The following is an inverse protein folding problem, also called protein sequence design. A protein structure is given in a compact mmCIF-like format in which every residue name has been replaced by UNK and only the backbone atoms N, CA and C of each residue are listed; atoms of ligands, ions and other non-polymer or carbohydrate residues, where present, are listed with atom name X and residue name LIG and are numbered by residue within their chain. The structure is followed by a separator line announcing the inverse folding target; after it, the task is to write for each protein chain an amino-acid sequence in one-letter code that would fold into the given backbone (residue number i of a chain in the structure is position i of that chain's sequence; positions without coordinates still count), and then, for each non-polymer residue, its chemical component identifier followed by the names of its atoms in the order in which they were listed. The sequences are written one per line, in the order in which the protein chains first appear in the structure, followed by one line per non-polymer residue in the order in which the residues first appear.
data_IF_937405725825
#
_entry.id   IF_937405725825
#
_cell.length_a   1.000
_cell.length_b   1.000
_cell.length_c   1.000
_cell.angle_alpha   90.00
_cell.angle_beta   90.00
_cell.angle_gamma   90.00
#
_symmetry.space_group_name_H-M   'P 1'
#
loop_
_entity.id
_entity.type
_entity.pdbx_description
1 polymer ?
#
# COMPACT_ATOMS: atom_id res chain seq x y z
N UNK A 1 -16.21 12.34 16.51
CA UNK A 1 -14.61 12.31 16.99
C UNK A 1 -14.13 12.67 17.67
N UNK A 2 -13.77 12.10 19.18
CA UNK A 2 -13.66 12.10 20.63
C UNK A 2 -12.30 11.63 20.50
N UNK A 3 -11.56 10.87 20.09
CA UNK A 3 -10.10 9.99 20.49
C UNK A 3 -9.07 10.59 19.20
N UNK A 4 -8.23 11.22 19.42
CA UNK A 4 -6.98 11.75 18.31
C UNK A 4 -7.02 10.75 17.54
N UNK A 5 -6.51 10.56 16.07
CA UNK A 5 -5.93 9.71 15.19
C UNK A 5 -4.60 9.40 15.87
N UNK A 6 -4.63 8.51 16.02
CA UNK A 6 -2.75 7.98 16.36
C UNK A 6 -1.95 7.58 14.75
N UNK A 7 -1.25 7.85 14.29
CA UNK A 7 -1.16 7.69 13.10
C UNK A 7 0.57 7.29 13.44
N UNK A 8 1.10 6.23 12.45
CA UNK A 8 2.43 5.21 12.35
C UNK A 8 2.24 5.05 10.60
N UNK A 9 3.92 5.99 10.55
CA UNK A 9 3.79 5.82 9.10
C UNK A 9 5.51 5.18 9.15
N UNK A 10 5.14 3.85 8.47
CA UNK A 10 6.75 2.86 7.91
C UNK A 10 6.71 2.76 6.40
N UNK A 11 7.30 3.68 5.93
CA UNK A 11 8.33 3.58 4.30
C UNK A 11 9.51 3.58 4.20
N UNK A 12 9.74 2.26 3.65
CA UNK A 12 11.13 2.14 2.80
C UNK A 12 11.58 2.57 1.58
N UNK A 13 12.64 2.28 0.95
CA UNK A 13 12.91 2.82 -0.34
C UNK A 13 13.27 1.09 -0.65
N UNK A 14 13.20 0.46 -1.82
CA UNK A 14 13.08 -0.78 -2.32
C UNK A 14 12.37 -1.83 -1.62
N UNK A 15 11.64 -1.32 -0.58
CA UNK A 15 10.86 -2.51 -0.16
C UNK A 15 9.66 -3.09 -1.01
N UNK A 16 10.17 -4.54 -0.87
CA UNK A 16 8.99 -5.40 -1.41
C UNK A 16 7.93 -5.88 -0.67
N UNK A 17 6.54 -6.46 -1.20
CA UNK A 17 5.41 -7.16 -0.34
C UNK A 17 5.85 -8.01 0.34
N UNK A 18 6.24 -9.32 -0.09
CA UNK A 18 6.75 -10.47 0.44
C UNK A 18 7.98 -11.15 -0.01
N UNK A 19 8.37 -10.91 -1.19
CA UNK A 19 9.67 -11.30 -1.81
C UNK A 19 11.07 -10.96 -1.47
N UNK A 20 12.21 -11.15 -1.70
CA UNK A 20 13.03 -10.22 -0.18
C UNK A 20 13.59 -9.15 -1.09
N UNK A 21 13.07 -7.85 -0.32
CA UNK A 21 13.57 -6.42 -0.61
C UNK A 21 15.25 -6.20 -1.38
N UNK A 22 14.18 -5.27 -2.19
CA UNK A 22 15.63 -4.91 -3.23
C UNK A 22 16.94 -4.40 -2.20
N UNK A 23 18.47 -4.59 -2.51
CA UNK A 23 19.23 -3.44 -2.14
C UNK A 23 19.06 -1.99 -2.31
N UNK A 24 19.19 -1.19 -1.71
CA UNK A 24 19.69 0.25 -2.10
C UNK A 24 20.51 0.81 -0.84
N UNK A 25 21.74 1.69 -1.46
CA UNK A 25 22.85 1.92 -0.37
C UNK A 25 23.80 0.81 0.40
N UNK A 26 23.73 0.02 0.09
CA UNK A 26 24.45 -1.69 0.89
C UNK A 26 23.28 -1.99 1.97
N UNK A 27 21.93 -1.73 1.92
CA UNK A 27 20.96 -2.05 3.09
C UNK A 27 19.85 -2.50 2.56
N UNK A 28 19.35 -3.98 2.86
CA UNK A 28 17.73 -4.08 1.79
C UNK A 28 16.60 -4.07 3.46
N UNK A 29 15.81 -3.64 3.30
CA UNK A 29 14.80 -3.34 4.43
C UNK A 29 14.03 -4.47 4.57
N UNK A 30 13.19 -4.78 5.60
CA UNK A 30 11.86 -5.96 5.73
C UNK A 30 10.98 -5.32 4.81
N UNK A 31 10.64 -6.98 4.45
CA UNK A 31 9.26 -6.81 3.73
C UNK A 31 8.38 -6.10 4.38
N UNK A 32 7.45 -5.61 3.22
CA UNK A 32 5.66 -5.53 4.27
C UNK A 32 5.06 -6.39 4.94
N UNK A 33 5.40 -7.86 4.83
CA UNK A 33 4.67 -8.53 5.49
C UNK A 33 5.52 -8.97 6.63
N UNK A 34 6.84 -9.17 6.82
CA UNK A 34 7.76 -9.00 7.98
C UNK A 34 7.48 -7.50 8.53
N UNK A 35 7.40 -6.41 8.03
CA UNK A 35 6.88 -5.22 9.34
C UNK A 35 5.25 -4.96 9.99
N UNK A 36 4.79 -5.61 8.72
CA UNK A 36 2.98 -5.89 9.54
C UNK A 36 3.38 -7.01 10.54
N UNK A 37 3.99 -7.96 10.45
CA UNK A 37 3.92 -8.71 11.54
C UNK A 37 5.22 -8.37 12.89
N UNK A 38 5.73 -7.28 12.71
CA UNK A 38 7.07 -6.95 13.59
C UNK A 38 6.13 -6.31 14.64
N UNK A 39 5.17 -5.41 14.01
CA UNK A 39 4.37 -4.65 14.84
C UNK A 39 3.28 -5.15 15.41
N UNK A 40 2.75 -6.33 15.51
CA UNK A 40 2.17 -7.33 16.46
C UNK A 40 0.70 -6.78 16.53
N UNK A 41 -0.25 -6.38 17.41
CA UNK A 41 -1.36 -5.60 17.70
C UNK A 41 -1.20 -4.15 17.90
N UNK A 42 0.17 -3.63 17.92
CA UNK A 42 0.18 -2.19 17.61
C UNK A 42 -0.14 -1.68 16.48
N UNK A 43 -0.41 -2.23 14.96
CA UNK A 43 -0.43 -1.73 14.24
C UNK A 43 -1.92 -1.51 13.61
N UNK A 44 -2.70 -1.50 14.66
CA UNK A 44 -4.22 -0.67 15.07
C UNK A 44 -5.57 -1.36 14.13
N UNK A 45 -6.07 -0.49 13.94
CA UNK A 45 -7.57 -1.43 13.28
C UNK A 45 -7.50 -1.38 11.58
N UNK A 46 -6.87 -0.55 11.64
CA UNK A 46 -6.49 0.07 9.81
C UNK A 46 -5.06 0.23 9.30
N UNK A 47 -4.97 -0.31 8.42
CA UNK A 47 -3.20 -0.41 7.86
C UNK A 47 -3.53 0.01 6.52
N UNK A 48 -2.84 1.02 5.91
CA UNK A 48 -2.72 1.41 4.26
C UNK A 48 -1.52 1.16 3.35
N UNK A 49 -1.75 0.59 2.93
CA UNK A 49 -0.74 -0.32 2.37
C UNK A 49 -0.74 -0.12 1.05
N UNK A 50 0.73 1.23 0.34
CA UNK A 50 1.40 1.56 -0.46
C UNK A 50 3.00 0.95 -1.12
N UNK A 51 2.95 -0.56 -1.48
CA UNK A 51 3.91 -0.77 -2.00
C UNK A 51 3.76 -2.11 -3.55
N UNK A 52 4.76 -1.81 -4.16
CA UNK A 52 4.66 -3.06 -5.24
C UNK A 52 5.49 -2.41 -6.57
N UNK A 53 5.81 -1.30 -6.40
CA UNK A 53 6.76 -0.95 -7.80
C UNK A 53 8.29 -1.72 -7.28
N UNK A 54 8.21 -2.23 -6.90
CA UNK A 54 10.02 -2.79 -6.74
C UNK A 54 9.43 -4.29 -6.83
N UNK A 55 8.08 -4.84 -6.81
CA UNK A 55 8.11 -6.07 -6.97
C UNK A 55 7.44 -6.75 -8.79
N UNK A 56 8.07 -8.29 -8.69
CA UNK A 56 6.91 -8.61 -9.86
C UNK A 56 5.66 -8.68 -10.25
N UNK A 57 4.89 -9.00 -10.96
CA UNK A 57 3.68 -8.89 -10.74
C UNK A 57 3.17 -10.47 -10.48
N UNK A 58 4.25 -11.42 -11.19
CA UNK A 58 3.59 -12.72 -10.32
C UNK A 58 3.82 -13.10 -8.69
N UNK A 59 5.36 -12.63 -8.25
CA UNK A 59 5.55 -12.62 -7.16
C UNK A 59 4.41 -11.83 -5.79
N UNK A 60 4.16 -10.45 -6.68
CA UNK A 60 3.28 -9.38 -6.03
C UNK A 60 1.86 -10.42 -5.65
N UNK A 61 1.10 -11.05 -6.94
CA UNK A 61 0.20 -11.73 -6.84
C UNK A 61 0.00 -12.73 -5.57
N UNK A 62 0.60 -13.58 -5.50
CA UNK A 62 1.10 -14.60 -4.38
C UNK A 62 1.34 -13.73 -3.02
N UNK A 63 1.68 -12.94 -2.98
CA UNK A 63 2.05 -12.14 -1.36
C UNK A 63 0.68 -11.50 -1.19
N UNK A 64 -0.33 -10.91 -1.67
CA UNK A 64 -1.42 -10.26 -1.30
C UNK A 64 -1.79 -10.83 -0.14
N UNK A 65 -2.28 -12.09 -0.36
CA UNK A 65 -3.24 -13.04 0.44
C UNK A 65 -2.21 -13.52 2.11
N UNK A 66 -1.22 -13.55 1.84
CA UNK A 66 -0.09 -13.24 3.17
C UNK A 66 -0.29 -12.16 3.74
N UNK A 67 0.12 -11.20 3.47
CA UNK A 67 -0.29 -10.05 3.79
C UNK A 67 -1.41 -9.73 4.51
N UNK A 68 -2.58 -9.98 3.83
CA UNK A 68 -3.84 -9.81 4.32
C UNK A 68 -4.27 -10.77 5.96
N UNK A 69 -3.84 -11.75 5.56
CA UNK A 69 -3.82 -12.77 6.74
C UNK A 69 -3.22 -12.50 8.06
N UNK A 70 -1.70 -11.94 7.57
CA UNK A 70 -0.84 -11.28 8.74
C UNK A 70 -2.04 -10.35 9.18
N UNK A 71 -2.66 -9.32 8.49
CA UNK A 71 -2.79 -8.18 9.13
C UNK A 71 -4.42 -8.34 10.20
N UNK A 72 -4.77 -9.66 9.48
CA UNK A 72 -6.45 -9.66 10.43
C UNK A 72 -5.88 -10.51 11.85
N UNK A 73 -4.85 -11.17 11.67
CA UNK A 73 -4.35 -11.61 12.59
C UNK A 73 -3.72 -11.13 13.52
N UNK A 74 -3.37 -9.95 13.44
CA UNK A 74 -2.70 -8.57 14.25
C UNK A 74 -4.11 -7.99 14.63
N UNK A 75 -5.10 -8.07 14.38
CA UNK A 75 -6.56 -6.88 14.84
C UNK A 75 -6.61 -6.11 13.56
N UNK A 76 -5.92 -6.22 12.71
CA UNK A 76 -6.33 -5.31 11.59
C UNK A 76 -8.09 -5.31 10.83
N UNK A 77 -8.92 -4.77 11.11
CA UNK A 77 -9.72 -4.65 10.35
C UNK A 77 -10.17 -4.28 8.95
N UNK A 78 -9.55 -3.36 9.01
CA UNK A 78 -9.17 -2.94 7.17
C UNK A 78 -7.85 -2.50 6.41
N UNK A 79 -7.78 -3.15 5.41
CA UNK A 79 -6.94 -2.70 4.53
C UNK A 79 -6.90 -1.98 3.41
N UNK A 80 -6.32 -0.68 3.76
CA UNK A 80 -6.39 0.24 2.58
C UNK A 80 -5.78 0.03 1.51
N UNK A 81 -5.42 -0.47 0.00
CA UNK A 81 -4.75 -1.08 -0.88
C UNK A 81 -4.58 -0.17 -1.85
N UNK A 82 -3.61 0.62 -1.76
CA UNK A 82 -3.41 1.35 -3.21
C UNK A 82 -2.62 0.78 -4.21
N UNK A 83 -3.47 1.24 -5.73
CA UNK A 83 -3.22 0.68 -7.19
C UNK A 83 -1.61 1.35 -7.60
N UNK A 84 -1.19 0.85 -7.79
CA UNK A 84 0.08 0.84 -8.64
C UNK A 84 -0.45 2.45 -9.54
N UNK A 85 0.23 3.11 -10.27
CA UNK A 85 0.31 4.37 -11.33
C UNK A 85 0.45 3.43 -12.23
N UNK A 86 -0.42 3.30 -13.52
CA UNK A 86 -0.35 2.42 -14.33
C UNK A 86 0.50 3.03 -15.56
N UNK A 87 1.63 2.91 -15.58
CA UNK A 87 2.52 3.19 -16.45
C UNK A 87 2.99 1.89 -17.35
N UNK A 88 3.12 1.26 -16.97
CA UNK A 88 3.59 -0.13 -17.69
C UNK A 88 2.24 -1.33 -17.51
N UNK A 89 2.56 -2.43 -18.38
CA UNK A 89 1.79 -3.67 -18.04
C UNK A 89 2.46 -4.27 -16.92
N UNK A 90 3.56 -4.16 -16.21
CA UNK A 90 3.47 -5.24 -14.77
C UNK A 90 2.77 -4.33 -13.74
N UNK A 91 2.90 -3.51 -14.34
CA UNK A 91 1.99 -2.24 -12.88
C UNK A 91 0.45 -2.41 -13.20
N UNK A 92 -0.13 -2.83 -14.37
CA UNK A 92 -1.45 -2.99 -14.90
C UNK A 92 -1.79 -4.53 -14.04
N UNK A 93 -0.95 -5.52 -14.46
CA UNK A 93 -0.73 -6.99 -13.73
C UNK A 93 -0.87 -6.87 -12.32
N UNK A 94 -0.48 -6.11 -11.91
CA UNK A 94 0.15 -6.01 -10.48
C UNK A 94 -1.40 -5.06 -9.86
N UNK A 95 -1.78 -4.51 -10.26
CA UNK A 95 -3.26 -3.72 -10.29
C UNK A 95 -4.37 -4.75 -10.33
N UNK A 96 -4.06 -5.77 -11.52
CA UNK A 96 -5.71 -6.62 -11.63
C UNK A 96 -5.45 -7.57 -10.49
N UNK A 97 -4.65 -8.13 -9.97
CA UNK A 97 -3.93 -8.58 -8.53
C UNK A 97 -4.43 -8.27 -7.43
N UNK A 98 -4.67 -6.76 -7.39
CA UNK A 98 -5.37 -5.99 -6.39
C UNK A 98 -6.62 -6.34 -6.43
N UNK A 99 -7.10 -6.45 -7.50
CA UNK A 99 -8.75 -5.99 -7.88
C UNK A 99 -9.56 -7.56 -7.69
N UNK A 100 -8.63 -8.52 -7.97
CA UNK A 100 -8.92 -10.09 -7.52
C UNK A 100 -9.11 -10.01 -6.65
N UNK A 101 -7.73 -9.45 -5.55
CA UNK A 101 -7.68 -9.91 -4.01
C UNK A 101 -8.96 -9.45 -3.73
N UNK A 102 -9.08 -7.77 -4.05
CA UNK A 102 -10.30 -7.04 -3.54
C UNK A 102 -11.78 -7.76 -3.41
N UNK A 103 -12.18 -8.75 -4.43
CA UNK A 103 -13.03 -9.65 -4.72
C UNK A 103 -13.07 -10.75 -3.56
N UNK A 104 -12.31 -11.16 -3.25
CA UNK A 104 -11.95 -12.52 -2.09
C UNK A 104 -11.87 -11.84 -0.76
N UNK A 105 -11.64 -10.57 -0.70
CA UNK A 105 -10.63 -10.52 0.91
C UNK A 105 -11.79 -9.40 1.25
N UNK A 106 -12.43 -9.12 1.99
CA UNK A 106 -13.62 -7.96 2.25
C UNK A 106 -12.98 -7.09 3.14
N UNK A 107 -11.98 -7.65 3.66
CA UNK A 107 -11.17 -6.46 4.89
C UNK A 107 -10.17 -5.93 3.77
N UNK A 108 -10.23 -6.15 2.27
CA UNK A 108 -9.05 -5.25 1.68
C UNK A 108 -10.22 -4.22 0.81
N UNK A 109 -10.13 -3.22 1.02
CA UNK A 109 -10.55 -1.84 0.30
C UNK A 109 -9.35 -1.61 -0.62
N UNK A 110 -9.81 -1.00 -2.23
CA UNK A 110 -8.80 -0.28 -3.11
C UNK A 110 -9.18 1.32 -2.48
N UNK A 111 -7.75 1.85 -2.83
CA UNK A 111 -7.64 2.85 -3.27
C UNK A 111 -7.00 3.23 -4.26
N UNK A 112 -7.94 3.74 -5.22
CA UNK A 112 -7.42 4.04 -6.91
C UNK A 112 -6.36 5.15 -7.07
N UNK A 113 -5.08 4.94 -6.91
CA UNK A 113 -4.04 6.27 -6.76
C UNK A 113 -4.04 6.33 -8.39
N UNK A 114 -3.85 5.01 -9.27
CA UNK A 114 -3.79 4.89 -10.52
C UNK A 114 -4.68 5.99 -11.40
N UNK A 115 -6.36 6.25 -11.12
CA UNK A 115 -6.97 6.24 -11.67
C UNK A 115 -6.93 8.29 -11.43
N UNK A 116 -6.52 8.06 -9.66
CA UNK A 116 -6.97 9.25 -9.52
C UNK A 116 -5.41 10.27 -9.97
N UNK A 117 -4.45 9.63 -10.31
CA UNK A 117 -3.18 10.08 -11.01
C UNK A 117 -2.57 9.54 -12.35
N UNK A 118 -4.11 9.36 -12.97
CA UNK A 118 -3.19 9.06 -14.57
C UNK A 118 -2.98 10.05 -15.25
N UNK A 119 -3.71 11.31 -15.40
CA UNK A 119 -3.58 12.81 -16.27
C UNK A 119 -2.65 13.84 -15.60
N UNK A 120 -1.80 13.37 -14.01
CA UNK A 120 -1.38 14.27 -13.71
C UNK A 120 -0.15 14.43 -13.72
N UNK A 121 0.36 15.47 -13.97
CA UNK A 121 2.05 15.96 -14.18
C UNK A 121 2.83 15.71 -12.80
N UNK A 122 2.50 14.78 -11.86
CA UNK A 122 3.08 14.69 -10.45
C UNK A 122 4.23 13.38 -10.34
N UNK A 123 4.45 13.46 -11.42
CA UNK A 123 5.78 11.88 -11.27
C UNK A 123 7.35 12.70 -11.72
N UNK A 124 8.19 12.16 -12.05
CA UNK A 124 9.19 12.29 -12.76
C UNK A 124 9.09 11.68 -13.93
N UNK A 125 10.02 11.93 -14.93
CA UNK A 125 10.29 10.90 -16.35
C UNK A 125 10.25 9.76 -16.16
N UNK A 126 10.41 8.99 -14.96
CA UNK A 126 10.73 7.70 -14.94
C UNK A 126 9.33 7.56 -14.55
N UNK A 127 8.21 8.06 -14.59
CA UNK A 127 6.52 7.48 -14.13
C UNK A 127 6.54 7.27 -12.77
N UNK A 128 7.25 7.02 -12.06
CA UNK A 128 6.89 6.11 -10.61
C UNK A 128 7.66 7.49 -9.25
N UNK A 129 8.77 7.95 -9.39
CA UNK A 129 8.97 9.01 -8.50
C UNK A 129 8.11 10.36 -8.29
N UNK A 130 7.51 10.50 -7.30
CA UNK A 130 6.93 12.07 -7.33
C UNK A 130 7.71 13.23 -7.41
N UNK A 131 7.20 13.84 -8.01
CA UNK A 131 7.78 15.93 -7.87
C UNK A 131 6.83 16.15 -6.14
N UNK A 132 7.26 17.21 -6.30
CA UNK A 132 6.68 18.21 -5.24
C UNK A 132 5.06 18.15 -5.00
N UNK A 133 4.64 18.42 -6.27
CA UNK A 133 2.61 18.97 -6.17
C UNK A 133 2.61 16.87 -5.96
N UNK A 134 3.01 15.92 -6.68
CA UNK A 134 2.84 15.05 -6.69
C UNK A 134 2.55 14.10 -5.19
N UNK A 135 3.77 14.75 -4.65
CA UNK A 135 3.99 14.22 -3.19
C UNK A 135 3.05 14.93 -2.34
N UNK A 136 2.77 16.05 -2.16
CA UNK A 136 1.47 16.70 -1.58
C UNK A 136 0.35 15.76 -1.92
N UNK A 137 -0.35 15.89 -3.37
CA UNK A 137 -1.10 14.83 -3.65
C UNK A 137 -1.44 13.85 -2.87
N UNK A 138 -0.43 12.90 -3.41
CA UNK A 138 -0.34 11.51 -2.53
C UNK A 138 -0.56 11.52 -0.38
N UNK A 139 -0.07 12.74 -0.50
CA UNK A 139 -0.62 12.75 1.34
C UNK A 139 -1.77 13.20 1.69
N UNK A 140 -2.16 14.10 0.35
CA UNK A 140 -3.85 14.22 0.59
C UNK A 140 -4.79 13.26 0.42
N UNK A 141 -4.53 12.82 -1.02
CA UNK A 141 -5.31 11.19 -1.02
C UNK A 141 -5.16 10.58 0.18
N UNK A 142 -3.51 9.77 0.50
CA UNK A 142 -3.91 9.09 1.65
C UNK A 142 -4.63 9.74 2.92
N UNK A 143 -4.74 11.05 3.51
CA UNK A 143 -5.93 11.42 4.30
C UNK A 143 -6.82 11.24 3.90
N UNK A 144 -7.69 11.39 3.09
CA UNK A 144 -8.55 11.01 2.11
C UNK A 144 -9.19 9.49 3.08
N UNK A 145 -8.13 8.71 2.48
CA UNK A 145 -8.73 7.04 2.28
C UNK A 145 -8.78 6.79 4.09
N UNK A 146 -7.53 7.25 4.68
CA UNK A 146 -7.77 7.04 5.84
C UNK A 146 -8.87 7.60 6.97
N UNK A 147 -9.21 9.19 6.58
CA UNK A 147 -10.68 9.39 7.20
C UNK A 147 -11.92 8.41 7.06
N UNK A 148 -12.05 8.08 5.62
CA UNK A 148 -12.79 7.51 5.17
C UNK A 148 -12.72 5.74 5.93
N UNK A 149 -11.60 5.31 6.10
CA UNK A 149 -11.71 3.83 6.37
C UNK A 149 -12.15 3.92 7.91
N UNK A 150 -11.50 4.75 8.41
CA UNK A 150 -11.68 5.12 10.34
C UNK A 150 -13.52 5.15 10.42
N UNK A 151 -13.99 5.97 9.53
CA UNK A 151 -15.38 6.11 9.85
C UNK A 151 -16.44 5.07 9.67
N UNK A 152 -15.88 3.73 8.96
CA UNK A 152 -16.67 2.89 8.70
C UNK A 152 -15.69 1.38 9.53
N UNK A 153 -15.11 1.99 10.27
CA UNK A 153 -14.58 1.14 11.48
C UNK A 153 -15.05 1.53 13.05
N UNK A 154 -15.89 2.36 13.14
CA UNK A 154 -16.60 2.96 13.92
C UNK A 154 -18.34 2.72 13.93
#
# INVERSE_FOLDING_TARGET
LRRGLSLRVDAEVCRRLVQPSCVFRGASPTTAFQAVQSYGHSLGEVLIMHVGYNDTADGYAQGIGRVLRAARSQGVERVVWLTLHETKLSYRRTNDAIERAAKSWPQLVIADWSAHSRDEKWFRRDGVHLNYAGTSALASFLRAELLEAVQRAS
#
